data_IF_978721955391
#
_entry.id   IF_978721955391
#
_cell.length_a   1.000
_cell.length_b   1.000
_cell.length_c   1.000
_cell.angle_alpha   90.00
_cell.angle_beta   90.00
_cell.angle_gamma   90.00
#
_symmetry.space_group_name_H-M   'P 1'
#
loop_
_entity.id
_entity.type
_entity.pdbx_description
1 polymer ?
#
# COMPACT_ATOMS: atom_id res chain seq x y z
N UNK A 1 -1.67 14.30 16.52
CA UNK A 1 -1.71 13.81 14.87
C UNK A 1 -1.39 14.50 14.18
N UNK A 2 -0.23 15.44 14.22
CA UNK A 2 0.29 16.26 13.33
C UNK A 2 2.05 15.76 13.38
N UNK A 3 2.95 14.80 12.74
CA UNK A 3 3.75 15.13 13.26
C UNK A 3 4.85 13.87 12.24
N UNK A 4 3.98 13.95 10.68
CA UNK A 4 4.66 13.37 10.18
C UNK A 4 5.53 14.75 8.67
N UNK A 5 5.02 15.94 8.89
CA UNK A 5 5.16 16.98 8.01
C UNK A 5 6.67 17.35 8.29
N UNK A 6 7.77 17.63 9.41
CA UNK A 6 8.53 18.00 9.19
C UNK A 6 9.67 16.68 9.25
N UNK A 7 9.81 16.24 8.71
CA UNK A 7 10.69 15.13 8.29
C UNK A 7 11.03 15.40 7.35
N UNK A 8 12.54 16.11 7.38
CA UNK A 8 13.37 16.40 5.81
C UNK A 8 13.64 15.50 4.46
N UNK A 9 13.46 14.07 4.70
CA UNK A 9 13.87 13.18 4.17
C UNK A 9 12.06 12.20 3.52
N UNK A 10 11.12 12.74 4.04
CA UNK A 10 9.54 11.83 3.28
C UNK A 10 9.70 11.62 1.86
N UNK A 11 9.91 10.51 1.40
CA UNK A 11 9.69 9.85 -0.12
C UNK A 11 8.35 9.90 -0.19
N UNK A 12 7.39 10.24 -1.31
CA UNK A 12 5.98 10.17 -1.61
C UNK A 12 5.78 9.39 -2.61
N UNK A 13 5.50 8.11 -2.87
CA UNK A 13 5.06 7.15 -3.90
C UNK A 13 3.47 7.38 -4.36
N UNK A 14 3.30 7.57 -5.25
CA UNK A 14 1.80 7.68 -5.92
C UNK A 14 2.02 6.49 -6.56
N UNK A 15 0.71 5.80 -6.55
CA UNK A 15 -0.13 4.46 -6.76
C UNK A 15 -1.16 4.38 -7.49
N UNK A 16 -1.44 4.01 -8.90
CA UNK A 16 -2.45 4.64 -9.66
C UNK A 16 -3.27 3.24 -9.64
N UNK A 17 -4.80 3.45 -10.18
CA UNK A 17 -5.84 2.25 -10.66
C UNK A 17 -5.15 1.55 -11.25
N UNK A 18 -5.63 0.15 -11.51
CA UNK A 18 -5.62 -0.56 -13.12
C UNK A 18 -6.57 -0.02 -13.55
N UNK A 19 -6.80 -0.60 -14.78
CA UNK A 19 -8.25 -0.64 -15.68
C UNK A 19 -9.62 -0.95 -14.90
N UNK A 20 -9.52 -2.42 -13.69
CA UNK A 20 -10.67 -2.45 -12.91
C UNK A 20 -10.82 -1.54 -11.83
N UNK A 21 -9.75 -0.42 -11.56
CA UNK A 21 -10.36 0.49 -10.37
C UNK A 21 -9.79 1.92 -11.47
N UNK A 22 -10.03 2.28 -11.91
CA UNK A 22 -8.99 3.39 -12.66
C UNK A 22 -9.58 4.55 -12.19
N UNK A 23 -10.39 4.94 -11.16
CA UNK A 23 -10.75 5.89 -9.81
C UNK A 23 -9.91 5.95 -8.93
N UNK A 24 -9.18 4.67 -8.74
CA UNK A 24 -8.72 4.42 -6.84
C UNK A 24 -7.62 4.93 -7.22
N UNK A 25 -6.73 5.53 -6.29
CA UNK A 25 -5.10 5.59 -6.17
C UNK A 25 -5.22 5.24 -4.29
N UNK A 26 -3.56 5.45 -4.89
CA UNK A 26 -3.08 5.68 -3.26
C UNK A 26 -1.78 6.53 -2.93
N UNK A 27 -1.17 7.70 -1.72
CA UNK A 27 -0.29 8.04 -1.87
C UNK A 27 0.26 6.97 -0.17
N UNK A 28 1.95 6.80 -0.41
CA UNK A 28 2.81 5.88 0.11
C UNK A 28 3.52 6.70 0.96
N UNK A 29 3.86 7.59 2.10
CA UNK A 29 4.44 8.53 2.83
C UNK A 29 5.50 7.41 3.33
N UNK A 30 6.88 7.30 2.21
CA UNK A 30 7.79 6.59 3.01
C UNK A 30 9.22 7.56 4.12
N UNK A 31 9.12 6.85 4.98
CA UNK A 31 10.06 7.85 5.90
C UNK A 31 11.39 6.50 6.01
N UNK A 32 12.43 6.87 5.18
CA UNK A 32 13.64 6.05 5.23
C UNK A 32 14.61 5.96 6.78
N UNK A 33 14.23 6.93 7.14
CA UNK A 33 15.51 7.22 8.63
C UNK A 33 15.09 6.26 9.17
N UNK A 34 13.40 5.85 9.84
CA UNK A 34 13.04 5.19 10.65
C UNK A 34 12.57 3.97 9.77
N UNK A 35 12.47 3.81 8.87
CA UNK A 35 11.98 2.71 7.84
C UNK A 35 10.36 2.43 8.06
N UNK A 36 10.05 3.50 8.11
CA UNK A 36 8.41 3.39 8.28
C UNK A 36 7.69 4.06 7.18
N UNK A 37 6.16 3.58 7.13
CA UNK A 37 5.71 4.19 5.63
C UNK A 37 4.09 4.21 6.73
N UNK A 38 3.65 5.15 5.86
CA UNK A 38 2.03 5.60 5.97
C UNK A 38 1.47 5.60 4.11
N UNK A 39 0.62 4.59 4.52
CA UNK A 39 -0.52 4.39 3.38
C UNK A 39 -1.95 4.97 3.51
N UNK A 40 -2.39 5.88 2.28
CA UNK A 40 -3.39 6.44 2.35
C UNK A 40 -3.85 5.91 0.94
N UNK A 41 -5.09 5.09 0.92
CA UNK A 41 -5.84 4.89 -0.34
C UNK A 41 -7.38 5.52 -0.44
N UNK A 42 -7.73 5.59 -1.55
CA UNK A 42 -8.84 6.02 -1.73
C UNK A 42 -9.48 5.65 -3.21
N UNK A 43 -10.77 5.84 -2.84
CA UNK A 43 -11.80 5.00 -4.23
C UNK A 43 -11.65 4.02 -4.47
N UNK A 44 -11.22 3.33 -3.06
CA UNK A 44 -11.17 1.34 -3.23
C UNK A 44 -12.39 1.48 -3.75
N UNK A 45 -12.22 -0.05 -4.61
CA UNK A 45 -13.42 -1.24 -4.88
C UNK A 45 -13.87 -1.46 -3.08
N UNK A 46 -15.10 -1.54 -3.31
CA UNK A 46 -15.85 -2.32 -1.66
C UNK A 46 -15.20 -3.79 -1.84
N UNK A 47 -14.85 -4.26 -0.70
CA UNK A 47 -14.17 -5.38 -0.38
C UNK A 47 -15.15 -6.38 -0.50
N UNK A 48 -15.72 -7.61 -0.35
CA UNK A 48 -16.37 -8.98 -0.59
C UNK A 48 -15.83 -9.78 0.28
N UNK A 49 -17.11 -10.10 1.66
CA UNK A 49 -16.95 -10.56 2.70
C UNK A 49 -15.49 -11.72 2.45
N UNK A 50 -14.65 -11.71 3.11
CA UNK A 50 -13.44 -12.27 3.58
C UNK A 50 -12.32 -11.99 2.73
N UNK A 51 -12.62 -10.92 2.23
CA UNK A 51 -11.38 -9.94 1.29
C UNK A 51 -10.75 -8.78 2.17
N UNK A 52 -9.43 -8.72 1.73
CA UNK A 52 -8.28 -7.31 2.52
C UNK A 52 -7.75 -7.02 1.01
N UNK A 53 -7.55 -5.82 1.60
CA UNK A 53 -6.20 -5.21 0.39
C UNK A 53 -4.92 -5.73 1.21
N UNK A 54 -4.12 -5.86 0.47
CA UNK A 54 -2.51 -6.44 0.59
C UNK A 54 -1.40 -5.03 -0.05
N UNK A 55 -1.36 -4.93 0.57
CA UNK A 55 0.24 -3.91 -0.05
C UNK A 55 1.60 -4.69 -0.46
N UNK A 56 2.53 -4.56 -0.95
CA UNK A 56 3.39 -5.31 -1.59
C UNK A 56 4.42 -4.50 -1.72
N UNK A 57 5.83 -4.48 -1.09
CA UNK A 57 7.08 -3.93 -1.31
C UNK A 57 7.55 -4.83 -2.29
N UNK A 58 7.73 -4.55 -3.87
CA UNK A 58 8.26 -5.36 -4.90
C UNK A 58 9.34 -5.12 -4.89
N UNK A 59 10.85 -6.09 -4.51
CA UNK A 59 11.88 -6.19 -4.84
C UNK A 59 12.22 -6.58 -6.21
N UNK A 60 13.09 -8.01 -5.91
CA UNK A 60 12.89 -9.05 -6.75
C UNK A 60 11.72 -9.97 -6.84
N UNK A 61 10.65 -10.03 -5.88
CA UNK A 61 9.62 -10.79 -5.28
C UNK A 61 9.00 -9.74 -4.55
N UNK A 62 7.66 -9.82 -4.76
CA UNK A 62 7.04 -9.08 -3.84
C UNK A 62 7.03 -9.61 -2.20
N UNK A 63 7.26 -8.81 -1.48
CA UNK A 63 6.92 -9.11 0.00
C UNK A 63 6.18 -8.59 0.83
N UNK A 64 5.12 -9.03 1.51
CA UNK A 64 3.95 -8.18 2.35
C UNK A 64 4.67 -7.04 2.85
N UNK A 65 3.75 -6.09 3.14
CA UNK A 65 4.02 -4.85 3.67
C UNK A 65 3.13 -4.55 4.81
N UNK A 66 1.98 -5.06 4.08
CA UNK A 66 0.60 -4.90 5.18
C UNK A 66 -0.47 -5.05 4.47
N UNK A 67 -1.61 -5.71 5.44
CA UNK A 67 -3.34 -6.01 4.88
C UNK A 67 -3.41 -5.09 5.45
N UNK A 68 -4.99 -4.04 4.56
CA UNK A 68 -6.21 -3.23 5.29
C UNK A 68 -7.43 -3.36 4.57
N UNK A 69 -7.86 -2.62 5.29
CA UNK A 69 -9.51 -2.68 5.23
C UNK A 69 -9.64 -1.57 4.18
N UNK A 70 -11.12 -1.12 3.91
CA UNK A 70 -11.38 0.79 4.04
C UNK A 70 -12.81 1.23 4.37
N UNK A 71 -13.07 1.93 4.95
CA UNK A 71 -13.76 2.62 5.45
C UNK A 71 -15.19 3.02 4.84
N UNK A 72 -16.15 3.57 5.38
CA UNK A 72 -17.55 3.73 4.35
C UNK A 72 -17.28 4.47 3.62
N UNK A 73 -16.19 5.40 3.18
CA UNK A 73 -15.74 6.09 2.25
C UNK A 73 -14.78 5.95 1.30
N UNK A 74 -14.79 4.11 1.22
CA UNK A 74 -13.80 3.99 -0.02
C UNK A 74 -12.37 3.92 0.71
N UNK A 75 -11.94 4.45 1.67
CA UNK A 75 -10.72 5.13 1.99
C UNK A 75 -9.91 4.27 2.97
N UNK A 76 -8.75 3.65 2.40
CA UNK A 76 -7.75 2.91 3.38
C UNK A 76 -6.97 3.92 4.10
N UNK A 77 -6.54 3.33 4.81
CA UNK A 77 -4.98 4.16 6.21
C UNK A 77 -4.41 3.12 6.94
N UNK A 78 -3.26 3.12 6.55
CA UNK A 78 -2.78 2.12 7.46
C UNK A 78 -0.98 2.67 7.69
N UNK A 79 -0.45 2.67 8.90
CA UNK A 79 0.96 2.81 9.35
C UNK A 79 1.64 1.67 9.64
N UNK A 80 2.52 1.43 8.25
CA UNK A 80 3.65 0.36 8.27
C UNK A 80 4.67 0.71 9.62
N UNK A 81 4.90 -0.05 10.43
CA UNK A 81 5.64 0.40 11.60
C UNK A 81 7.07 -0.31 11.10
N UNK A 82 7.29 -1.01 10.24
CA UNK A 82 8.70 -1.24 9.32
C UNK A 82 8.47 -2.05 8.14
N UNK A 83 9.22 -1.46 7.13
CA UNK A 83 9.83 -1.93 6.05
C UNK A 83 10.63 -2.47 6.17
N UNK A 84 10.34 -3.59 5.14
CA UNK A 84 12.16 -4.30 5.39
C UNK A 84 12.60 -4.07 4.08
N UNK A 85 14.43 -3.82 3.94
CA UNK A 85 15.21 -3.71 2.54
C UNK A 85 14.69 -2.54 1.63
N UNK A 86 14.04 -1.75 2.65
CA UNK A 86 13.50 -0.39 1.95
C UNK A 86 14.78 0.21 0.67
N UNK A 87 15.43 0.22 0.99
CA UNK A 87 16.66 0.62 -0.27
C UNK A 87 16.77 -0.10 -1.74
N UNK A 88 16.35 -1.59 -1.61
CA UNK A 88 16.11 -2.53 -2.62
C UNK A 88 14.57 -2.72 -3.05
N UNK A 89 13.68 -1.40 -2.61
CA UNK A 89 12.29 -1.62 -3.04
C UNK A 89 12.58 -1.06 -4.71
N UNK A 90 11.61 -1.73 -5.75
CA UNK A 90 11.99 -0.76 -6.98
C UNK A 90 10.22 -0.73 -7.16
N UNK A 91 9.33 -0.88 -6.61
CA UNK A 91 8.42 -0.52 -7.06
C UNK A 91 6.84 -1.05 -5.75
N UNK A 92 5.81 -0.59 -5.41
CA UNK A 92 4.75 -1.11 -4.74
C UNK A 92 3.50 -1.67 -5.62
N UNK A 93 2.91 -2.27 -4.52
CA UNK A 93 1.50 -2.81 -5.45
C UNK A 93 0.46 -2.92 -4.42
N UNK A 94 -0.79 -2.91 -4.95
CA UNK A 94 -1.89 -3.14 -4.39
C UNK A 94 -2.94 -4.10 -4.87
N UNK A 95 -3.27 -5.64 -4.11
CA UNK A 95 -4.26 -6.63 -4.18
C UNK A 95 -4.96 -6.76 -3.39
N UNK A 96 -6.42 -7.49 -3.78
CA UNK A 96 -6.89 -7.86 -3.38
C UNK A 96 -7.46 -9.27 -2.81
N UNK A 97 -6.72 -9.85 -1.70
CA UNK A 97 -6.47 -10.83 -1.40
C UNK A 97 -7.83 -11.74 -0.14
N UNK A 98 -7.66 -12.94 0.11
CA UNK A 98 -8.33 -13.79 1.41
C UNK A 98 -7.88 -12.43 2.73
N UNK A 99 -8.65 -12.89 3.25
CA UNK A 99 -8.51 -12.39 4.44
C UNK A 99 -7.30 -13.28 5.12
N UNK A 100 -6.80 -12.26 6.10
CA UNK A 100 -5.30 -12.90 7.09
C UNK A 100 -4.15 -12.53 6.09
N UNK A 101 -4.54 -12.05 4.31
CA UNK A 101 -3.46 -11.90 3.70
C UNK A 101 -2.92 -13.21 2.84
N UNK A 102 -1.89 -12.85 2.18
CA UNK A 102 -0.99 -14.02 1.45
C UNK A 102 0.75 -14.06 1.10
N UNK A 103 0.97 -15.24 1.58
CA UNK A 103 2.89 -15.07 1.20
C UNK A 103 2.98 -14.61 -0.03
N UNK A 104 2.61 -14.63 -1.35
CA UNK A 104 2.40 -13.75 -2.44
C UNK A 104 1.34 -13.17 -3.31
N UNK A 105 1.47 -12.42 -4.28
CA UNK A 105 -0.29 -12.32 -4.69
C UNK A 105 -0.77 -12.84 -4.99
N UNK A 106 -1.89 -13.38 -5.07
CA UNK A 106 -3.10 -14.02 -5.72
C UNK A 106 -4.39 -13.26 -6.06
N UNK A 107 -4.39 -12.38 -5.86
CA UNK A 107 -5.65 -11.81 -6.59
C UNK A 107 -5.27 -11.06 -7.70
N UNK A 108 -6.05 -10.17 -7.97
CA UNK A 108 -6.09 -9.36 -9.19
C UNK A 108 -5.22 -8.02 -8.47
N UNK A 109 -3.88 -7.33 -8.58
CA UNK A 109 -3.42 -5.76 -8.55
C UNK A 109 -4.31 -4.62 -9.14
N UNK A 110 -4.96 -4.26 -7.98
CA UNK A 110 -6.08 -2.68 -8.03
C UNK A 110 -4.93 -1.63 -8.21
N UNK A 111 -3.74 -1.96 -8.00
CA UNK A 111 -2.63 -0.40 -7.66
C UNK A 111 -1.58 -0.50 -7.89
N UNK A 112 -0.61 0.15 -8.17
CA UNK A 112 1.04 0.07 -8.88
C UNK A 112 1.65 1.66 -8.56
N UNK A 113 2.75 1.42 -8.44
CA UNK A 113 3.48 2.76 -8.50
C UNK A 113 4.97 2.41 -7.84
N UNK A 114 5.62 2.94 -8.90
CA UNK A 114 7.12 3.00 -9.34
C UNK A 114 7.81 3.89 -7.84
N UNK A 115 9.37 3.31 -7.74
CA UNK A 115 9.84 4.46 -6.70
C UNK A 115 10.99 5.29 -7.36
#
# INVERSE_FOLDING_TARGET
MASFLSMPNIQVVSLTGSDEAKSAGALLLLDPSSKKAFLYAFNMPPLPPGKTYQLWAILDRPVSAATFGTDSGNKGRIMIRRIRDMSQIKKFAVSMEPEGGQLQPTGQIYLSGAL
#
